data_IF_024419407577
#
_entry.id   IF_024419407577
#
_cell.length_a   1.000
_cell.length_b   1.000
_cell.length_c   1.000
_cell.angle_alpha   90.00
_cell.angle_beta   90.00
_cell.angle_gamma   90.00
#
_symmetry.space_group_name_H-M   'P 1'
#
loop_
_entity.id
_entity.type
_entity.pdbx_description
1 polymer ?
#
# COMPACT_ATOMS: atom_id res chain seq x y z
N UNK A 1 21.32 -0.50 -5.66
CA UNK A 1 20.60 -0.25 -6.99
C UNK A 1 19.83 0.97 -6.31
N UNK A 2 19.54 1.37 -5.68
CA UNK A 2 19.03 2.40 -5.35
C UNK A 2 17.65 3.13 -5.94
N UNK A 3 16.90 1.85 -6.27
CA UNK A 3 15.57 1.80 -6.59
C UNK A 3 14.68 2.21 -5.17
N UNK A 4 13.28 2.53 -6.16
CA UNK A 4 12.26 2.75 -5.48
C UNK A 4 11.26 1.36 -4.81
N UNK A 5 11.27 1.16 -4.02
CA UNK A 5 9.95 0.23 -3.95
C UNK A 5 8.63 0.46 -3.53
N UNK A 6 7.83 0.07 -4.56
CA UNK A 6 6.30 0.64 -4.89
C UNK A 6 5.50 -0.69 -4.94
N UNK A 7 4.93 -0.60 -3.82
CA UNK A 7 3.91 -2.13 -3.33
C UNK A 7 2.23 -1.77 -3.81
N UNK A 8 1.71 -2.82 -4.21
CA UNK A 8 0.50 -2.96 -4.49
C UNK A 8 -0.28 -3.63 -3.35
N UNK A 9 -1.40 -3.31 -2.46
CA UNK A 9 -1.26 -3.87 -1.32
C UNK A 9 -3.27 -4.18 -1.66
N UNK A 10 -3.85 -4.08 -2.85
CA UNK A 10 -5.03 -3.74 -2.80
C UNK A 10 -6.01 -4.76 -2.74
N UNK A 11 -5.11 -6.22 -2.86
CA UNK A 11 -6.02 -7.99 -2.64
C UNK A 11 -5.13 -8.47 -1.00
N UNK A 12 -4.77 -7.08 -0.46
CA UNK A 12 -3.99 -8.26 0.90
C UNK A 12 -4.00 -6.50 2.05
N UNK A 13 -4.39 -5.35 1.90
CA UNK A 13 -4.16 -4.56 3.22
C UNK A 13 -5.10 -4.82 4.10
N UNK A 14 -5.28 -5.16 5.58
CA UNK A 14 -6.17 -5.26 6.34
C UNK A 14 -6.67 -7.09 6.68
N UNK A 15 -6.12 -7.55 5.05
CA UNK A 15 -6.31 -8.96 5.61
C UNK A 15 -4.93 -9.97 6.31
N UNK A 16 -3.74 -9.22 5.70
CA UNK A 16 -2.90 -9.54 6.21
C UNK A 16 -1.53 -8.27 6.69
N UNK A 17 -1.37 -8.79 7.87
CA UNK A 17 -0.16 -8.17 8.39
C UNK A 17 0.82 -7.12 7.36
N UNK A 18 0.86 -5.42 7.47
CA UNK A 18 1.34 -4.91 6.78
C UNK A 18 2.55 -4.07 7.30
N UNK A 19 3.73 -3.63 6.99
CA UNK A 19 4.34 -3.15 7.91
C UNK A 19 5.31 -1.77 7.16
N UNK A 20 5.06 -1.08 6.13
CA UNK A 20 5.69 0.14 5.71
C UNK A 20 6.32 0.63 5.60
N UNK A 21 6.79 1.22 6.80
CA UNK A 21 7.96 1.73 7.39
C UNK A 21 9.27 0.61 8.15
N UNK A 22 8.62 -0.29 8.75
CA UNK A 22 9.89 -1.52 8.46
C UNK A 22 10.31 -1.94 7.84
N UNK A 23 9.21 -2.00 6.19
CA UNK A 23 10.01 -2.97 5.13
C UNK A 23 10.51 -1.76 4.63
N UNK A 24 10.44 -0.44 4.85
CA UNK A 24 10.88 0.86 3.82
C UNK A 24 10.61 0.47 2.57
N UNK A 25 9.11 1.07 2.28
CA UNK A 25 8.54 0.80 1.37
C UNK A 25 8.23 2.53 0.75
N UNK A 26 8.87 2.80 -0.09
CA UNK A 26 8.78 4.22 -0.79
C UNK A 26 7.44 4.18 -0.86
N UNK A 27 6.71 3.44 -1.40
CA UNK A 27 4.96 3.73 -1.84
C UNK A 27 4.25 2.90 -1.89
N UNK A 28 3.30 2.58 -1.04
CA UNK A 28 2.29 1.86 -1.23
C UNK A 28 0.91 2.51 -1.81
N UNK A 29 0.00 1.27 -2.39
CA UNK A 29 -1.47 2.12 -3.18
C UNK A 29 -2.26 0.50 -2.33
N UNK A 30 -3.87 0.85 -2.44
CA UNK A 30 -4.92 -0.25 -1.99
C UNK A 30 -5.68 -0.07 -2.29
N UNK A 31 -7.07 -0.26 -2.77
CA UNK A 31 -8.05 -0.24 -3.41
C UNK A 31 -9.29 -0.59 -2.09
N UNK A 32 -10.26 0.31 -2.21
CA UNK A 32 -11.24 0.24 -1.28
C UNK A 32 -12.49 -1.02 -1.61
N UNK A 33 -12.14 -1.64 -2.10
CA UNK A 33 -13.32 -2.89 -3.09
C UNK A 33 -12.71 -3.95 -2.70
N UNK A 34 -11.89 -4.69 -2.43
CA UNK A 34 -11.51 -5.90 -2.14
C UNK A 34 -11.40 -6.02 -0.29
N UNK A 35 -10.74 -6.06 0.24
CA UNK A 35 -9.96 -6.50 1.34
C UNK A 35 -11.18 -5.17 2.74
N UNK A 36 -10.92 -4.16 2.24
CA UNK A 36 -11.32 -3.15 2.86
C UNK A 36 -13.18 -3.11 2.73
N UNK A 37 -13.78 -3.17 1.76
CA UNK A 37 -15.20 -3.63 1.71
C UNK A 37 -16.00 -2.37 1.16
N UNK A 38 -15.32 -1.72 0.96
CA UNK A 38 -15.58 0.00 0.28
C UNK A 38 -16.48 -0.65 -0.85
N UNK A 39 -16.89 0.75 -1.67
CA UNK A 39 -17.43 0.59 -2.44
C UNK A 39 -16.09 0.85 -3.60
N UNK A 40 -16.07 0.68 -4.62
CA UNK A 40 -14.88 0.62 -5.70
C UNK A 40 -15.00 2.09 -6.07
N UNK A 41 -13.44 2.79 -6.30
CA UNK A 41 -13.30 4.41 -6.63
C UNK A 41 -12.45 4.98 -6.43
N UNK A 42 -11.52 4.52 -4.94
CA UNK A 42 -11.02 5.36 -3.96
C UNK A 42 -9.90 4.18 -3.76
N UNK A 43 -8.83 5.13 -4.07
CA UNK A 43 -7.11 4.55 -4.05
C UNK A 43 -6.60 5.11 -3.03
N UNK A 44 -6.27 4.76 -1.75
CA UNK A 44 -5.43 5.19 -0.36
C UNK A 44 -4.36 5.03 -1.11
N UNK A 45 -3.19 6.08 -0.75
CA UNK A 45 -1.97 6.12 -0.67
C UNK A 45 -0.78 6.65 0.10
N UNK A 46 0.08 5.82 0.81
CA UNK A 46 1.13 6.15 1.70
C UNK A 46 2.22 6.47 0.57
N UNK A 47 3.40 7.58 1.04
CA UNK A 47 4.56 8.03 0.63
C UNK A 47 5.54 8.01 1.71
N UNK A 48 6.64 7.17 1.40
CA UNK A 48 7.62 7.24 2.50
C UNK A 48 8.61 8.41 2.45
N UNK A 49 9.99 8.27 3.21
CA UNK A 49 10.47 9.96 3.28
C UNK A 49 11.14 10.03 2.19
N UNK A 50 11.72 8.37 1.27
CA UNK A 50 12.38 9.14 0.06
C UNK A 50 11.72 9.01 -0.64
N UNK A 51 10.19 9.43 -1.05
CA UNK A 51 9.14 9.45 -1.94
C UNK A 51 8.77 10.96 -2.17
#
# INVERSE_FOLDING_TARGET
YDALLIVDTVASLGAEPFFMDNWKIDAVYTGSQKVLGAPPGITPISFGPRA
#
